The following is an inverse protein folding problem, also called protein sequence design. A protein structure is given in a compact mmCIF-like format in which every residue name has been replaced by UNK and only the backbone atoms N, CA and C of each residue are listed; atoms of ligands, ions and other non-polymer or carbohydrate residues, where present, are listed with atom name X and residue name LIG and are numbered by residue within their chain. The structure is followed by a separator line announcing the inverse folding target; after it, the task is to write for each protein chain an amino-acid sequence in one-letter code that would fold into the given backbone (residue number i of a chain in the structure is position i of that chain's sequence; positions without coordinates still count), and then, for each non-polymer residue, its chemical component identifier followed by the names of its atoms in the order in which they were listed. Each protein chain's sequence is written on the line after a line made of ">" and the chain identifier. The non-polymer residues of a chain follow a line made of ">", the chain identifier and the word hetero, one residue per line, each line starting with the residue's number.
data_IF_609745947064
#
_entry.id   IF_609745947064
#
_cell.length_a   1.000
_cell.length_b   1.000
_cell.length_c   1.000
_cell.angle_alpha   90.00
_cell.angle_beta   90.00
_cell.angle_gamma   90.00
#
_symmetry.space_group_name_H-M   'P 1'
#
loop_
_entity.id
_entity.type
_entity.pdbx_description
1 polymer ?
#
# COMPACT_ATOMS: atom_id res chain seq x y z
N UNK A 1 -68.89 27.22 44.57
CA UNK A 1 -67.15 26.31 45.15
C UNK A 1 -67.33 24.75 44.89
N UNK A 2 -66.29 24.77 44.40
CA UNK A 2 -66.28 23.07 43.81
C UNK A 2 -64.46 23.01 43.71
N UNK A 3 -64.22 21.96 44.53
CA UNK A 3 -62.89 21.56 44.99
C UNK A 3 -62.01 21.37 43.20
N UNK A 4 -60.87 21.86 43.36
CA UNK A 4 -59.71 21.32 42.57
C UNK A 4 -58.94 20.49 42.99
N UNK A 5 -58.35 19.50 41.95
CA UNK A 5 -57.67 17.63 42.43
C UNK A 5 -56.04 17.98 41.83
N UNK A 6 -55.34 18.08 42.54
CA UNK A 6 -54.13 17.74 42.29
C UNK A 6 -53.73 16.38 41.57
N UNK A 7 -53.29 16.16 40.60
CA UNK A 7 -52.28 15.30 40.60
C UNK A 7 -52.42 14.77 38.67
N UNK A 8 -51.19 14.72 38.13
CA UNK A 8 -50.09 14.33 37.22
C UNK A 8 -49.26 14.68 36.49
N UNK A 9 -48.21 14.70 36.95
CA UNK A 9 -47.38 14.27 36.74
C UNK A 9 -46.91 14.17 35.18
N UNK A 10 -45.71 14.98 34.67
CA UNK A 10 -44.89 14.88 33.07
C UNK A 10 -45.18 13.53 32.53
N UNK A 11 -45.20 13.70 31.28
CA UNK A 11 -45.00 12.34 30.27
C UNK A 11 -44.26 13.39 29.29
N UNK A 12 -42.70 13.66 29.18
CA UNK A 12 -41.73 14.12 28.35
C UNK A 12 -41.16 13.08 27.78
N UNK A 13 -41.87 12.79 26.38
CA UNK A 13 -41.31 11.36 25.77
C UNK A 13 -39.99 12.16 25.15
N UNK A 14 -38.81 11.93 25.54
CA UNK A 14 -37.62 11.68 24.88
C UNK A 14 -37.28 10.73 24.30
N UNK A 15 -38.03 11.03 22.61
CA UNK A 15 -37.12 10.63 21.57
C UNK A 15 -35.85 10.45 21.44
N UNK A 16 -34.85 9.23 22.04
CA UNK A 16 -34.02 9.33 22.20
C UNK A 16 -33.41 8.66 20.79
N UNK A 17 -32.63 9.77 19.79
CA UNK A 17 -32.39 9.56 18.76
C UNK A 17 -31.17 8.32 18.96
N UNK A 18 -31.18 6.94 18.61
CA UNK A 18 -30.21 5.74 18.44
C UNK A 18 -29.88 6.08 17.10
N UNK A 19 -28.71 7.14 16.71
CA UNK A 19 -28.32 6.52 15.70
C UNK A 19 -27.64 5.30 15.58
N UNK A 20 -27.94 4.42 15.23
CA UNK A 20 -27.42 3.17 15.17
C UNK A 20 -26.29 3.40 14.55
N UNK A 21 -24.71 3.30 14.97
CA UNK A 21 -23.46 3.34 14.16
C UNK A 21 -23.77 1.94 13.76
N UNK A 22 -23.82 2.03 12.15
CA UNK A 22 -23.80 0.56 11.82
C UNK A 22 -22.04 0.25 11.82
N UNK A 23 -21.63 -0.80 12.16
CA UNK A 23 -20.40 -1.17 12.01
C UNK A 23 -19.97 -1.13 10.72
N UNK A 24 -19.05 -0.49 10.34
CA UNK A 24 -17.99 -0.10 9.38
C UNK A 24 -17.21 -1.40 9.50
N UNK A 25 -17.86 -3.00 9.47
CA UNK A 25 -16.88 -3.90 9.56
C UNK A 25 -15.92 -3.63 7.69
N UNK A 26 -14.48 -2.88 8.30
CA UNK A 26 -13.75 -2.91 7.01
C UNK A 26 -13.24 -4.20 7.38
N UNK A 27 -13.28 -4.70 6.01
CA UNK A 27 -12.37 -6.31 5.71
C UNK A 27 -11.00 -5.65 5.53
N UNK A 28 -10.63 -6.85 6.76
CA UNK A 28 -9.36 -6.93 7.10
C UNK A 28 -8.19 -7.13 6.25
N UNK A 29 -7.08 -5.82 6.43
CA UNK A 29 -6.22 -6.04 5.41
C UNK A 29 -5.35 -6.93 5.24
N UNK A 30 -5.19 -7.41 3.88
CA UNK A 30 -4.82 -8.72 3.68
C UNK A 30 -2.83 -8.86 3.60
N UNK A 31 -2.59 -9.41 4.84
CA UNK A 31 -0.95 -9.69 4.91
C UNK A 31 -0.46 -9.67 3.63
N UNK A 32 0.95 -8.76 4.09
CA UNK A 32 2.32 -9.01 3.00
C UNK A 32 2.00 -10.20 2.25
N UNK A 33 2.40 -10.26 1.19
CA UNK A 33 2.57 -11.74 0.24
C UNK A 33 3.42 -11.96 -0.76
N UNK A 34 3.81 -10.47 -0.73
CA UNK A 34 4.66 -10.55 -2.13
C UNK A 34 5.50 -9.03 -1.97
N UNK A 35 6.43 -8.69 -2.47
CA UNK A 35 7.70 -7.75 -2.63
C UNK A 35 8.45 -8.11 -3.90
N UNK A 36 8.50 -7.26 -4.97
CA UNK A 36 9.37 -7.54 -6.48
C UNK A 36 9.22 -6.31 -6.98
N UNK A 37 10.49 -6.52 -7.69
CA UNK A 37 10.47 -5.65 -8.56
C UNK A 37 10.03 -5.72 -9.87
N UNK A 38 9.00 -4.82 -10.63
CA UNK A 38 8.86 -5.66 -12.05
C UNK A 38 9.02 -4.65 -13.30
N UNK A 39 9.81 -3.34 -12.96
CA UNK A 39 10.05 -3.06 -13.74
C UNK A 39 11.35 -1.12 -13.25
N UNK A 40 11.86 -1.35 -14.64
CA UNK A 40 13.02 -0.74 -14.33
C UNK A 40 13.12 0.52 -15.34
N UNK A 41 13.40 1.71 -15.20
CA UNK A 41 13.44 3.06 -16.35
C UNK A 41 14.29 4.05 -16.00
N UNK A 42 15.42 4.13 -17.39
CA UNK A 42 16.12 4.91 -17.53
C UNK A 42 16.06 5.68 -18.77
N UNK A 43 16.40 6.64 -18.90
CA UNK A 43 16.29 7.79 -20.05
C UNK A 43 16.53 7.15 -21.14
N UNK A 44 17.01 6.11 -21.85
CA UNK A 44 17.70 5.38 -23.01
C UNK A 44 16.83 4.10 -22.62
N UNK A 45 16.13 3.63 -21.74
CA UNK A 45 15.35 1.69 -21.59
C UNK A 45 14.20 1.86 -21.01
N UNK A 46 13.29 1.20 -20.83
CA UNK A 46 12.63 0.77 -20.05
C UNK A 46 12.75 -0.90 -20.24
N UNK A 47 12.82 -1.57 -19.03
CA UNK A 47 12.87 -3.14 -18.68
C UNK A 47 11.52 -3.44 -17.94
N UNK A 48 10.98 -4.38 -18.44
CA UNK A 48 9.79 -5.23 -17.72
C UNK A 48 10.79 -6.38 -16.88
N UNK A 49 10.79 -6.69 -15.63
CA UNK A 49 11.30 -7.76 -14.84
C UNK A 49 10.79 -8.65 -14.36
N UNK A 50 10.76 -10.27 -14.90
CA UNK A 50 10.25 -10.96 -14.91
C UNK A 50 10.29 -11.59 -13.72
N UNK A 51 9.54 -12.79 -12.79
CA UNK A 51 9.19 -12.54 -11.45
C UNK A 51 10.71 -13.27 -10.75
N UNK A 52 11.05 -14.27 -11.83
CA UNK A 52 12.45 -15.19 -11.19
C UNK A 52 14.09 -14.64 -11.78
N UNK A 53 14.16 -13.17 -12.28
CA UNK A 53 14.80 -12.26 -12.41
C UNK A 53 15.32 -11.70 -11.38
N UNK A 54 16.96 -11.72 -11.24
CA UNK A 54 17.30 -10.93 -10.07
C UNK A 54 18.57 -9.90 -10.79
N UNK A 55 18.34 -9.77 -11.96
CA UNK A 55 19.50 -8.43 -12.82
C UNK A 55 18.56 -7.85 -13.94
N UNK A 56 18.67 -7.02 -14.24
CA UNK A 56 18.40 -6.18 -15.45
C UNK A 56 19.08 -6.88 -16.63
N UNK A 57 18.65 -7.22 -17.53
CA UNK A 57 18.86 -8.04 -18.86
C UNK A 57 18.91 -7.59 -20.15
N UNK A 58 17.91 -6.65 -20.32
CA UNK A 58 17.81 -6.07 -21.21
C UNK A 58 18.86 -4.94 -21.91
N UNK A 59 19.00 -3.71 -21.13
CA UNK A 59 20.21 -2.87 -21.36
C UNK A 59 20.56 -2.71 -20.30
N UNK A 60 21.40 -1.89 -20.12
CA UNK A 60 22.57 -1.01 -19.24
C UNK A 60 21.65 0.65 -18.90
N UNK A 61 21.37 0.36 -17.54
CA UNK A 61 21.06 1.45 -17.22
C UNK A 61 21.38 2.26 -16.44
N UNK A 62 21.73 3.68 -17.11
CA UNK A 62 22.51 5.34 -16.33
C UNK A 62 22.14 6.07 -16.35
N UNK A 63 22.57 6.96 -15.25
CA UNK A 63 22.17 8.18 -15.05
C UNK A 63 20.58 8.01 -13.53
N UNK A 64 19.88 9.16 -14.30
CA UNK A 64 18.26 9.00 -13.69
C UNK A 64 17.70 7.31 -13.82
N UNK A 65 17.60 6.89 -12.92
CA UNK A 65 16.80 5.43 -13.28
C UNK A 65 15.48 5.29 -11.76
N UNK A 66 14.40 4.69 -12.96
CA UNK A 66 13.69 4.72 -11.67
C UNK A 66 13.00 3.01 -11.47
N UNK A 67 13.05 2.75 -10.24
CA UNK A 67 12.58 1.25 -10.17
C UNK A 67 11.46 1.00 -8.75
N UNK A 68 10.17 0.25 -10.33
CA UNK A 68 9.28 0.00 -9.55
C UNK A 68 9.03 -1.27 -9.04
N UNK A 69 8.83 -1.24 -7.74
CA UNK A 69 8.09 -2.25 -6.72
C UNK A 69 6.76 -2.42 -6.78
N UNK A 70 6.11 -3.76 -7.04
CA UNK A 70 4.89 -4.36 -6.13
C UNK A 70 4.91 -4.73 -5.33
N UNK A 71 3.67 -4.09 -4.07
CA UNK A 71 3.47 -5.17 -3.24
C UNK A 71 2.30 -5.34 -2.97
N UNK A 72 1.85 -7.01 -3.17
CA UNK A 72 0.98 -6.93 -2.98
C UNK A 72 0.74 -7.83 -1.32
N UNK A 73 -0.31 -7.17 -0.59
CA UNK A 73 -0.76 -7.00 0.73
C UNK A 73 -0.67 -5.86 1.18
N UNK A 74 -0.39 -5.80 2.77
CA UNK A 74 -0.23 -4.39 3.39
C UNK A 74 1.14 -4.60 4.41
N UNK A 75 2.23 -4.26 4.26
CA UNK A 75 3.20 -4.31 5.15
C UNK A 75 3.20 -2.77 6.09
N UNK A 76 4.32 -2.36 6.99
CA UNK A 76 3.92 -1.12 7.88
C UNK A 76 5.44 -0.38 8.00
N UNK A 77 6.38 -0.86 7.14
CA UNK A 77 7.86 -0.54 7.27
C UNK A 77 8.41 -0.69 5.85
N UNK A 78 7.95 -0.06 5.01
CA UNK A 78 8.74 -0.37 3.48
C UNK A 78 10.31 0.54 3.64
N UNK A 79 11.08 -0.08 3.27
CA UNK A 79 12.36 0.38 3.22
C UNK A 79 13.03 -0.11 1.96
N UNK A 80 13.27 1.16 0.94
CA UNK A 80 14.39 0.49 -0.32
C UNK A 80 15.73 1.39 -0.20
N UNK A 81 16.58 0.63 -0.95
CA UNK A 81 18.26 0.82 -0.70
C UNK A 81 18.90 0.77 -1.89
N UNK A 82 19.52 1.73 -2.37
CA UNK A 82 20.66 1.11 -3.76
C UNK A 82 22.20 1.34 -3.00
N UNK A 83 22.71 0.21 -3.14
CA UNK A 83 24.02 -0.02 -3.06
C UNK A 83 24.60 0.72 -0.91
N UNK A 84 22.89 -0.21 -0.57
CA UNK A 84 23.10 0.29 0.61
C UNK A 84 22.69 1.72 1.42
N UNK A 85 22.72 2.41 0.59
CA UNK A 85 22.16 3.99 0.69
C UNK A 85 20.41 3.77 0.67
N UNK A 86 20.10 4.91 2.04
CA UNK A 86 17.93 4.54 1.88
C UNK A 86 17.76 5.27 0.52
N UNK A 87 16.55 5.14 0.35
CA UNK A 87 15.99 5.48 -0.75
C UNK A 87 14.76 6.32 -0.59
N UNK A 88 14.11 7.33 -1.17
CA UNK A 88 12.49 8.03 -0.59
C UNK A 88 12.47 7.30 -2.18
N UNK A 89 11.06 6.68 -1.48
CA UNK A 89 9.76 5.88 -2.66
C UNK A 89 8.27 6.34 -2.50
N UNK A 90 8.18 6.72 -4.00
CA UNK A 90 7.16 7.37 -4.15
C UNK A 90 5.65 6.04 -4.13
N UNK A 91 4.54 5.69 -3.00
CA UNK A 91 3.97 4.67 -3.44
C UNK A 91 2.64 5.28 -4.19
N UNK A 92 1.81 4.40 -4.36
CA UNK A 92 0.48 4.43 -5.35
C UNK A 92 0.31 3.30 -4.69
N UNK A 93 -1.27 3.77 -4.07
CA UNK A 93 -2.13 2.61 -3.57
C UNK A 93 -2.43 2.00 -4.61
N UNK A 94 -2.86 0.47 -4.92
CA UNK A 94 -3.40 -0.15 -5.92
C UNK A 94 -4.68 -0.79 -4.87
N UNK A 95 -6.08 -0.72 -5.60
CA UNK A 95 -7.17 -1.10 -5.55
C UNK A 95 -7.82 -2.56 -6.22
N UNK A 96 -8.45 -3.11 -6.06
CA UNK A 96 -9.38 -4.24 -6.90
C UNK A 96 -10.87 -3.56 -6.79
N UNK A 97 -11.16 -3.24 -7.87
CA UNK A 97 -12.80 -2.83 -8.66
C UNK A 97 -13.26 -4.21 -9.42
N UNK A 98 -13.93 -4.77 -8.52
CA UNK A 98 -14.67 -6.11 -9.63
C UNK A 98 -13.27 -7.07 -9.70
N UNK A 99 -12.90 -7.09 -11.28
CA UNK A 99 -11.93 -7.81 -11.61
C UNK A 99 -10.40 -7.45 -11.89
N UNK A 100 -10.49 -5.66 -11.96
CA UNK A 100 -9.52 -4.55 -12.06
C UNK A 100 -9.19 -4.33 -11.03
N UNK A 101 -7.45 -4.20 -11.37
CA UNK A 101 -6.63 -3.86 -10.67
C UNK A 101 -6.25 -2.46 -11.06
N UNK A 102 -6.26 -1.50 -10.15
CA UNK A 102 -6.05 -0.32 -10.65
C UNK A 102 -5.71 1.36 -9.39
N UNK A 103 -5.11 2.17 -9.76
CA UNK A 103 -4.91 2.96 -9.25
C UNK A 103 -6.45 3.22 -7.93
N UNK A 104 -6.17 3.49 -6.52
CA UNK A 104 -7.07 3.46 -5.66
C UNK A 104 -7.79 4.87 -5.93
N UNK A 105 -9.34 5.30 -5.93
CA UNK A 105 -9.86 6.69 -6.00
C UNK A 105 -11.13 6.99 -5.35
N UNK A 106 -11.02 6.35 -4.56
CA UNK A 106 -12.09 6.23 -3.68
C UNK A 106 -13.10 4.73 -3.62
N UNK A 107 -12.52 3.75 -4.16
CA UNK A 107 -13.72 2.48 -4.64
C UNK A 107 -12.63 1.38 -4.48
N UNK A 108 -13.21 0.18 -4.34
CA UNK A 108 -12.67 -0.71 -4.25
C UNK A 108 -11.97 -1.26 -2.72
N UNK A 109 -11.22 -2.46 -2.70
CA UNK A 109 -10.77 -3.34 -1.70
C UNK A 109 -9.30 -3.10 -1.91
N UNK A 110 -8.45 -2.17 -1.03
CA UNK A 110 -6.96 -1.82 -1.07
C UNK A 110 -6.09 -3.39 -1.24
N UNK A 111 -5.22 -3.97 -2.39
CA UNK A 111 -4.86 -4.67 -2.91
C UNK A 111 -3.26 -4.89 -2.40
N UNK A 112 -2.65 -3.34 -2.26
CA UNK A 112 -1.91 -3.42 -1.69
C UNK A 112 -0.85 -1.62 -2.61
N UNK A 113 0.39 -2.06 -2.62
CA UNK A 113 0.81 -0.65 -3.62
C UNK A 113 2.15 -0.85 -4.51
N UNK A 114 2.23 -0.08 -5.83
CA UNK A 114 3.19 0.14 -6.17
C UNK A 114 4.73 1.44 -5.28
N UNK A 115 5.43 0.96 -5.35
CA UNK A 115 6.61 1.86 -5.00
C UNK A 115 7.34 2.12 -6.41
N UNK A 116 7.50 3.28 -6.38
CA UNK A 116 8.74 4.07 -7.24
C UNK A 116 9.75 4.56 -6.52
N UNK A 117 11.04 4.13 -7.13
CA UNK A 117 12.10 4.80 -6.05
C UNK A 117 12.68 5.71 -7.29
N UNK A 118 13.59 6.94 -6.93
CA UNK A 118 14.20 7.15 -8.10
C UNK A 118 15.59 6.86 -7.11
N UNK A 119 16.66 6.53 -8.43
CA UNK A 119 18.00 6.81 -8.13
C UNK A 119 19.09 7.34 -8.79
N UNK A 120 20.13 7.49 -8.95
CA UNK A 120 21.45 7.75 -9.98
C UNK A 120 22.34 6.57 -10.51
N UNK A 121 22.11 5.76 -11.23
CA UNK A 121 23.44 4.72 -11.86
C UNK A 121 24.93 5.13 -12.25
N UNK A 122 25.84 4.98 -11.47
CA UNK A 122 26.88 5.51 -12.08
C UNK A 122 27.49 4.02 -12.44
N UNK A 123 27.39 3.59 -11.91
CA UNK A 123 27.76 1.25 -12.26
C UNK A 123 27.20 0.76 -11.63
N UNK A 124 27.09 -0.19 -12.32
CA UNK A 124 26.47 -1.78 -11.69
C UNK A 124 26.18 -1.43 -10.24
N UNK A 125 25.14 -1.89 -9.59
CA UNK A 125 24.33 -1.56 -8.20
C UNK A 125 23.14 -2.32 -7.91
N UNK A 126 23.34 -2.80 -6.73
CA UNK A 126 22.08 -3.54 -6.11
C UNK A 126 21.11 -2.71 -5.40
N UNK A 127 19.84 -2.81 -5.82
CA UNK A 127 18.84 -2.18 -5.51
C UNK A 127 17.65 -3.12 -4.95
N UNK A 128 17.74 -2.90 -3.22
CA UNK A 128 17.04 -3.68 -2.35
C UNK A 128 16.02 -3.33 -1.92
N UNK A 129 14.56 -3.66 -1.89
CA UNK A 129 13.25 -3.32 -1.60
C UNK A 129 13.08 -4.52 -0.07
N UNK A 130 12.53 -4.14 1.27
CA UNK A 130 12.07 -4.70 2.10
C UNK A 130 10.93 -4.28 2.77
N UNK A 131 10.49 -5.01 3.40
CA UNK A 131 8.99 -4.58 4.07
C UNK A 131 8.19 -5.55 4.89
N UNK A 132 7.77 -5.29 6.27
CA UNK A 132 6.90 -6.19 7.30
C UNK A 132 5.97 -6.45 6.86
N UNK A 133 4.75 -7.30 7.11
CA UNK A 133 3.65 -7.93 7.14
C UNK A 133 3.02 -6.98 8.18
N UNK A 134 1.78 -6.30 7.88
CA UNK A 134 0.83 -5.44 8.78
C UNK A 134 0.75 -6.35 9.57
N UNK A 135 0.43 -7.87 9.48
CA UNK A 135 -0.41 -8.88 10.33
C UNK A 135 0.57 -9.75 11.42
N UNK A 136 0.29 -9.88 11.83
CA UNK A 136 0.83 -11.23 12.63
C UNK A 136 0.83 -12.78 11.67
N UNK A 137 2.23 -13.49 11.79
CA UNK A 137 3.27 -12.75 12.59
C UNK A 137 4.69 -12.10 12.11
N UNK A 138 4.28 -11.24 11.26
CA UNK A 138 4.83 -10.07 10.69
C UNK A 138 6.15 -10.32 10.00
N UNK A 139 6.08 -11.30 9.30
CA UNK A 139 7.08 -12.11 8.38
C UNK A 139 7.86 -10.39 7.44
N UNK A 140 9.07 -10.59 7.16
CA UNK A 140 9.57 -9.76 6.57
C UNK A 140 9.88 -10.40 5.31
N UNK A 141 9.22 -9.49 3.95
CA UNK A 141 9.76 -10.34 2.85
C UNK A 141 10.83 -9.05 2.20
N UNK A 142 11.57 -9.54 1.21
CA UNK A 142 12.83 -8.52 0.75
C UNK A 142 13.10 -9.18 -0.62
N UNK A 143 13.43 -8.64 -1.43
CA UNK A 143 13.71 -8.64 -3.17
C UNK A 143 14.78 -7.66 -3.06
N UNK A 144 15.87 -8.24 -3.95
CA UNK A 144 16.91 -7.63 -4.35
C UNK A 144 17.13 -7.57 -6.37
N UNK A 145 17.66 -6.67 -6.79
CA UNK A 145 18.17 -6.78 -8.22
C UNK A 145 18.82 -6.12 -8.04
N UNK A 146 19.98 -6.58 -9.01
CA UNK A 146 21.45 -6.06 -10.07
C UNK A 146 20.81 -5.29 -11.10
N UNK A 147 21.13 -3.94 -10.73
CA UNK A 147 20.76 -3.02 -11.87
C UNK A 147 22.31 -2.86 -12.53
N UNK A 148 22.25 -3.73 -14.02
CA UNK A 148 23.75 -3.24 -14.63
C UNK A 148 23.77 -2.36 -16.00
#
# INVERSE_FOLDING_TARGET
>A
MKKANPWSLALIPCLSLCLGAAPAWGATAPPLSEVRVFKVESAGCTETIPESVNTTQMCTHRGATKVSVMEVGLGNNPVGRFNGAVLDGQRTAVCQVGSISQACSGAGTLMGYIYVFELNVQAQGWFEYSNASINPPRNTLKTLLNIR
#
